data_IF_392343273659
#
_entry.id   IF_392343273659
#
_cell.length_a   1.000
_cell.length_b   1.000
_cell.length_c   1.000
_cell.angle_alpha   90.00
_cell.angle_beta   90.00
_cell.angle_gamma   90.00
#
_symmetry.space_group_name_H-M   'P 1'
#
loop_
_entity.id
_entity.type
_entity.pdbx_description
1 polymer ?
#
# COMPACT_ATOMS: atom_id res chain seq x y z
N UNK A 1 -1.99 3.74 1.12
CA UNK A 1 -2.92 2.49 0.72
C UNK A 1 -3.49 1.55 1.12
N UNK A 2 -5.11 1.35 1.20
CA UNK A 2 -5.68 -0.05 1.71
C UNK A 2 -6.28 -0.67 0.30
N UNK A 3 -5.46 -1.98 0.62
CA UNK A 3 -5.89 -3.23 -0.59
C UNK A 3 -6.90 -4.46 0.20
N UNK A 4 -7.95 -4.65 -0.16
CA UNK A 4 -9.01 -5.62 0.62
C UNK A 4 -9.13 -6.57 -1.02
N UNK A 5 -8.69 -8.04 -0.73
CA UNK A 5 -9.09 -8.78 -1.41
C UNK A 5 -10.25 -9.59 -1.10
N UNK A 6 -11.27 -10.06 -2.47
CA UNK A 6 -12.54 -10.55 -2.22
C UNK A 6 -12.66 -11.38 -3.69
N UNK A 7 -12.36 -12.52 -2.93
CA UNK A 7 -12.12 -13.75 -3.69
C UNK A 7 -13.20 -14.02 -4.85
N UNK A 8 -12.87 -14.78 -5.97
CA UNK A 8 -14.08 -14.76 -6.79
C UNK A 8 -14.94 -13.09 -7.35
N UNK A 9 -15.52 -12.31 -6.85
CA UNK A 9 -15.72 -11.18 -6.99
C UNK A 9 -15.66 -10.53 -8.07
N UNK A 10 -16.87 -9.60 -9.28
CA UNK A 10 -16.42 -9.02 -10.18
C UNK A 10 -16.18 -7.58 -9.89
N UNK A 11 -15.87 -6.99 -10.73
CA UNK A 11 -15.40 -5.44 -10.17
C UNK A 11 -16.56 -4.90 -10.02
N UNK A 12 -17.64 -4.69 -10.24
CA UNK A 12 -19.07 -4.27 -9.94
C UNK A 12 -19.43 -4.49 -8.54
N UNK A 13 -18.84 -6.07 -8.37
CA UNK A 13 -19.46 -6.74 -7.05
C UNK A 13 -18.18 -6.02 -5.71
N UNK A 14 -17.20 -6.02 -6.31
CA UNK A 14 -16.28 -5.65 -5.39
C UNK A 14 -16.32 -4.03 -5.01
N UNK A 15 -16.60 -3.25 -6.15
CA UNK A 15 -17.01 -1.51 -6.23
C UNK A 15 -18.21 -1.44 -5.41
N UNK A 16 -19.22 -2.46 -5.59
CA UNK A 16 -20.85 -1.72 -4.88
C UNK A 16 -20.52 -2.25 -3.29
N UNK A 17 -20.06 -3.54 -3.02
CA UNK A 17 -20.15 -4.52 -1.83
C UNK A 17 -18.67 -4.07 -0.89
N UNK A 18 -17.47 -4.04 -1.67
CA UNK A 18 -16.30 -3.57 -0.35
C UNK A 18 -15.53 -1.80 -0.86
N UNK A 19 -15.66 -1.42 -1.66
CA UNK A 19 -15.18 0.30 -1.77
C UNK A 19 -15.75 1.03 -1.36
N UNK A 20 -17.46 1.06 -2.08
CA UNK A 20 -18.20 2.35 -1.68
C UNK A 20 -18.63 2.41 -0.11
N UNK A 21 -19.07 1.18 0.38
CA UNK A 21 -19.00 1.40 2.11
C UNK A 21 -17.60 1.34 2.88
N UNK A 22 -16.13 1.83 2.31
CA UNK A 22 -14.76 1.87 2.71
C UNK A 22 -14.78 3.07 2.32
N UNK A 23 -15.20 3.48 1.38
CA UNK A 23 -14.81 5.04 1.34
C UNK A 23 -15.73 6.17 1.82
N UNK A 24 -16.85 5.76 2.36
CA UNK A 24 -17.79 6.32 2.87
C UNK A 24 -16.90 6.38 4.57
N UNK A 25 -16.68 5.09 4.68
CA UNK A 25 -16.53 5.20 6.40
C UNK A 25 -14.97 5.79 6.63
N UNK A 26 -14.17 5.83 5.53
CA UNK A 26 -12.95 6.51 5.46
C UNK A 26 -13.05 7.73 5.14
N UNK A 27 -14.00 8.57 4.56
CA UNK A 27 -14.63 10.11 4.49
C UNK A 27 -14.51 10.30 5.52
N UNK A 28 -15.45 10.06 6.63
CA UNK A 28 -15.67 10.55 7.66
C UNK A 28 -14.64 10.97 8.53
N UNK A 29 -13.45 10.50 8.56
CA UNK A 29 -11.65 10.61 9.27
C UNK A 29 -11.48 12.02 9.14
N UNK A 30 -10.88 12.83 9.94
CA UNK A 30 -10.85 14.09 10.41
C UNK A 30 -9.25 14.12 9.51
N UNK A 31 -9.20 14.84 8.27
CA UNK A 31 -7.83 14.92 8.20
C UNK A 31 -7.83 14.69 6.62
N UNK A 32 -8.82 13.73 6.42
CA UNK A 32 -8.65 13.13 4.55
C UNK A 32 -8.85 14.51 3.77
N UNK A 33 -8.12 14.33 3.02
CA UNK A 33 -8.08 15.08 1.78
C UNK A 33 -8.25 14.70 0.60
N UNK A 34 -8.35 13.69 0.21
CA UNK A 34 -8.90 12.79 -1.15
C UNK A 34 -8.75 11.09 -0.81
N UNK A 35 -9.92 10.54 -1.59
CA UNK A 35 -9.57 8.87 -1.61
C UNK A 35 -10.06 9.03 -3.02
N UNK A 36 -9.15 8.10 -3.52
CA UNK A 36 -9.62 7.70 -5.01
C UNK A 36 -9.54 5.84 -4.65
N UNK A 37 -10.21 5.44 -5.08
CA UNK A 37 -10.26 4.04 -5.18
C UNK A 37 -10.65 3.25 -6.20
N UNK A 38 -10.43 2.09 -6.56
CA UNK A 38 -9.99 1.12 -7.72
C UNK A 38 -10.87 0.01 -7.84
N UNK A 39 -11.93 -0.79 -8.18
CA UNK A 39 -12.32 -1.91 -7.79
C UNK A 39 -11.85 -2.62 -9.14
N UNK A 40 -10.98 -3.92 -9.27
CA UNK A 40 -10.47 -4.85 -10.06
C UNK A 40 -11.09 -6.54 -9.62
N UNK A 41 -11.14 -7.43 -10.52
CA UNK A 41 -11.23 -8.88 -10.36
C UNK A 41 -11.11 -9.18 -8.98
N UNK A 42 -11.28 -9.53 -7.87
CA UNK A 42 -11.41 -9.82 -7.00
C UNK A 42 -10.94 -8.90 -5.63
N UNK A 43 -10.33 -7.52 -6.49
CA UNK A 43 -9.60 -6.90 -4.81
C UNK A 43 -10.44 -5.54 -5.08
N UNK A 44 -10.25 -4.78 -4.17
CA UNK A 44 -10.27 -3.32 -4.38
C UNK A 44 -9.00 -2.66 -3.50
N UNK A 45 -8.69 -1.36 -4.39
CA UNK A 45 -7.03 -0.68 -3.89
C UNK A 45 -7.96 0.92 -3.13
N UNK A 46 -7.46 1.86 -2.82
CA UNK A 46 -8.24 2.42 -1.89
C UNK A 46 -6.55 3.64 -1.20
N UNK A 47 -6.57 4.37 -2.24
CA UNK A 47 -5.35 5.22 -1.62
C UNK A 47 -6.00 6.89 -1.25
N UNK A 48 -5.87 6.84 -0.30
CA UNK A 48 -6.73 7.83 1.13
C UNK A 48 -5.21 9.17 1.03
N UNK A 49 -5.39 10.39 1.06
CA UNK A 49 -4.43 11.57 1.19
C UNK A 49 -4.92 12.10 2.20
N UNK A 50 -4.04 12.10 3.19
CA UNK A 50 -4.35 13.12 4.44
C UNK A 50 -3.61 14.23 4.49
N UNK A 51 -3.82 15.49 5.05
CA UNK A 51 -3.35 16.85 5.26
C UNK A 51 -1.80 16.29 5.60
N UNK A 52 -1.25 17.35 5.28
CA UNK A 52 0.16 17.14 5.98
C UNK A 52 0.63 17.00 7.16
N UNK A 53 -0.33 17.99 8.15
CA UNK A 53 -0.60 17.86 9.77
C UNK A 53 -0.80 16.77 10.14
N UNK A 54 -1.51 15.92 9.54
CA UNK A 54 -1.80 14.63 9.73
C UNK A 54 -0.82 13.40 10.50
N UNK A 55 -0.61 12.64 11.47
CA UNK A 55 0.40 11.92 11.82
C UNK A 55 0.01 10.35 10.71
N UNK A 56 1.00 9.96 9.95
CA UNK A 56 0.48 8.70 9.38
C UNK A 56 0.18 7.54 10.22
N UNK A 57 0.71 7.30 11.63
CA UNK A 57 0.47 6.27 12.55
C UNK A 57 -0.96 6.30 12.71
N UNK A 58 -1.40 7.50 13.51
CA UNK A 58 -2.57 8.02 13.92
C UNK A 58 -3.65 7.64 12.43
N UNK A 59 -3.47 7.89 11.54
CA UNK A 59 -4.65 8.00 9.77
C UNK A 59 -4.46 6.43 9.82
N UNK A 60 -3.61 5.87 9.88
CA UNK A 60 -3.33 4.26 9.48
C UNK A 60 -4.17 3.67 10.85
N UNK A 61 -4.30 3.79 11.83
CA UNK A 61 -5.23 3.55 13.33
C UNK A 61 -6.97 4.15 13.20
N UNK A 62 -7.03 5.40 12.44
CA UNK A 62 -7.98 5.64 12.43
C UNK A 62 -8.61 5.06 10.93
N UNK A 63 -8.21 4.76 10.36
CA UNK A 63 -8.38 3.86 8.71
C UNK A 63 -8.89 2.39 9.65
N UNK A 64 -7.92 1.86 10.06
CA UNK A 64 -8.36 0.49 10.67
C UNK A 64 -9.94 0.51 11.14
N UNK A 65 -10.08 1.63 12.44
CA UNK A 65 -11.05 1.62 13.69
C UNK A 65 -12.24 1.96 12.13
N UNK A 66 -11.95 2.89 11.31
CA UNK A 66 -13.08 3.31 10.48
C UNK A 66 -13.88 2.00 9.59
N UNK A 67 -13.02 1.01 9.00
CA UNK A 67 -13.09 -0.56 8.28
C UNK A 67 -13.81 -1.66 9.53
N UNK A 68 -12.97 -1.69 11.03
CA UNK A 68 -13.70 -2.28 11.65
C UNK A 68 -15.17 -2.12 12.04
N UNK A 69 -15.17 -0.82 12.44
CA UNK A 69 -16.95 -0.35 12.76
C UNK A 69 -17.90 -0.99 11.68
N UNK A 70 -17.49 -0.79 10.19
CA UNK A 70 -18.23 -1.40 9.00
C UNK A 70 -18.03 -2.75 8.48
N UNK A 71 -17.24 -3.52 9.03
CA UNK A 71 -17.12 -5.00 9.55
C UNK A 71 -17.98 -5.92 9.17
N UNK A 72 -19.08 -5.46 9.48
CA UNK A 72 -20.61 -6.23 9.81
C UNK A 72 -21.41 -5.92 8.54
N UNK A 73 -21.57 -4.56 7.53
CA UNK A 73 -21.80 -3.89 6.06
C UNK A 73 -21.26 -4.87 5.37
N UNK A 74 -19.85 -5.58 5.23
CA UNK A 74 -19.17 -5.74 4.13
C UNK A 74 -19.58 -7.71 4.04
N UNK A 75 -18.77 -8.07 3.05
CA UNK A 75 -18.74 -9.75 2.98
C UNK A 75 -18.11 -10.45 3.58
N UNK A 76 -18.44 -11.42 4.10
CA UNK A 76 -17.87 -12.48 4.90
C UNK A 76 -16.60 -13.23 4.12
N UNK A 77 -16.35 -13.23 2.94
CA UNK A 77 -15.70 -13.65 2.38
C UNK A 77 -14.40 -12.61 2.06
N UNK A 78 -14.37 -11.65 2.31
CA UNK A 78 -12.94 -11.16 2.09
C UNK A 78 -12.59 -10.96 3.07
N UNK A 79 -11.01 -11.16 2.86
CA UNK A 79 -9.93 -11.35 3.32
C UNK A 79 -9.53 -10.04 4.11
N UNK A 80 -9.39 -9.85 5.20
CA UNK A 80 -8.69 -8.65 6.28
C UNK A 80 -7.88 -8.08 5.72
N UNK A 81 -8.38 -6.37 5.64
CA UNK A 81 -7.84 -5.54 5.08
C UNK A 81 -6.07 -5.11 5.43
N UNK A 82 -5.66 -4.97 4.19
CA UNK A 82 -3.99 -4.80 3.96
C UNK A 82 -3.63 -3.17 4.04
N UNK A 83 -3.39 -2.88 5.21
CA UNK A 83 -2.71 -0.97 4.98
C UNK A 83 -1.63 -0.98 5.31
N UNK A 84 -1.28 -0.47 3.71
CA UNK A 84 0.27 0.32 3.63
C UNK A 84 0.24 1.59 3.61
N UNK A 85 0.99 1.93 4.43
CA UNK A 85 2.00 3.56 4.35
C UNK A 85 2.77 3.86 3.34
N UNK A 86 2.12 4.97 2.76
CA UNK A 86 2.73 5.36 1.58
C UNK A 86 3.20 6.56 1.62
N UNK A 87 4.52 7.18 1.58
CA UNK A 87 4.55 8.74 1.82
C UNK A 87 5.60 9.27 0.61
N UNK A 88 4.57 9.71 -0.54
CA UNK A 88 5.47 10.07 -1.81
C UNK A 88 6.81 10.90 -1.63
N UNK A 89 7.69 10.90 -0.17
CA UNK A 89 8.84 11.80 0.04
C UNK A 89 9.83 10.72 -0.23
N UNK A 90 9.57 9.06 0.12
CA UNK A 90 10.12 7.64 -0.03
C UNK A 90 10.26 7.14 -1.25
N UNK A 91 10.03 8.18 -2.26
CA UNK A 91 10.06 7.88 -4.04
C UNK A 91 11.81 8.04 -3.85
N UNK A 92 12.26 6.74 -4.65
CA UNK A 92 13.43 6.42 -5.06
C UNK A 92 14.38 8.08 -5.73
N UNK A 93 15.12 8.66 -5.23
CA UNK A 93 16.19 9.81 -5.00
C UNK A 93 17.34 9.33 -6.12
N UNK A 94 17.75 7.88 -6.71
CA UNK A 94 18.97 7.56 -6.87
C UNK A 94 18.28 5.86 -7.30
N UNK A 95 18.26 5.63 -8.71
CA UNK A 95 17.95 4.28 -9.16
C UNK A 95 19.86 3.77 -9.81
N UNK A 96 19.66 2.92 -9.83
CA UNK A 96 20.59 2.28 -10.02
C UNK A 96 21.03 0.86 -10.74
N UNK A 97 21.65 0.85 -11.70
CA UNK A 97 21.28 -0.42 -12.55
C UNK A 97 22.56 -1.14 -12.75
N UNK A 98 22.15 -2.70 -12.26
CA UNK A 98 23.01 -3.58 -12.03
C UNK A 98 23.02 -4.32 -13.39
N UNK A 99 24.38 -4.76 -14.10
CA UNK A 99 24.28 -5.52 -15.44
C UNK A 99 25.52 -6.26 -15.55
N UNK A 100 25.60 -7.45 -16.36
CA UNK A 100 26.83 -8.46 -16.28
C UNK A 100 26.42 -9.36 -17.68
N UNK A 101 27.59 -9.58 -18.38
CA UNK A 101 27.72 -10.52 -19.45
C UNK A 101 27.94 -12.08 -19.08
N UNK A 102 28.06 -12.17 -17.72
CA UNK A 102 28.77 -13.38 -17.14
C UNK A 102 27.29 -13.96 -16.46
N UNK A 103 27.23 -12.98 -15.29
CA UNK A 103 26.22 -13.81 -14.16
C UNK A 103 24.18 -13.51 -15.28
N UNK A 104 23.96 -14.70 -14.69
CA UNK A 104 22.39 -14.45 -14.80
C UNK A 104 21.45 -13.34 -14.17
N UNK A 105 20.25 -13.01 -14.02
CA UNK A 105 19.23 -12.24 -13.81
C UNK A 105 19.07 -12.64 -12.48
N UNK A 106 19.04 -13.86 -12.27
CA UNK A 106 18.70 -14.34 -10.67
C UNK A 106 20.13 -14.24 -9.96
N UNK A 107 20.65 -14.82 -10.32
CA UNK A 107 22.79 -14.44 -9.85
C UNK A 107 22.90 -12.59 -9.40
N UNK A 108 22.26 -11.99 -10.24
CA UNK A 108 22.39 -10.75 -9.92
C UNK A 108 21.35 -10.30 -9.06
N UNK A 109 20.36 -10.55 -8.97
CA UNK A 109 19.21 -10.65 -7.63
C UNK A 109 19.77 -11.02 -6.38
N UNK A 110 20.45 -11.51 -6.51
CA UNK A 110 21.29 -12.55 -5.05
C UNK A 110 22.55 -11.56 -4.55
N UNK A 111 23.09 -11.13 -5.66
CA UNK A 111 24.65 -10.46 -5.20
C UNK A 111 24.06 -9.10 -5.21
N UNK A 112 22.73 -7.88 -5.57
CA UNK A 112 22.36 -7.07 -5.24
C UNK A 112 21.71 -7.48 -4.12
N UNK A 113 20.91 -8.03 -3.25
CA UNK A 113 20.23 -8.19 -2.16
C UNK A 113 20.84 -9.64 -1.55
N UNK A 114 21.44 -9.83 -0.25
CA UNK A 114 21.61 -8.68 0.60
C UNK A 114 22.93 -8.22 0.46
N UNK A 115 23.98 -8.03 -0.51
CA UNK A 115 25.55 -7.70 0.00
C UNK A 115 25.21 -6.24 -0.70
N UNK A 116 25.10 -5.50 -1.71
CA UNK A 116 25.21 -4.83 -2.42
C UNK A 116 23.94 -3.59 -1.94
N UNK A 117 22.68 -4.15 -1.29
CA UNK A 117 21.78 -3.17 -0.50
C UNK A 117 21.83 -2.68 1.05
N UNK A 118 23.25 -4.11 1.35
CA UNK A 118 23.29 -3.67 2.88
C UNK A 118 24.79 -2.51 2.41
N UNK A 119 25.81 -2.62 1.67
CA UNK A 119 26.58 -1.95 2.12
C UNK A 119 26.15 -0.25 1.38
N UNK A 120 24.93 -0.04 0.57
CA UNK A 120 24.58 1.42 0.31
C UNK A 120 23.59 1.69 1.47
N UNK A 121 23.01 1.02 2.39
CA UNK A 121 21.97 1.20 3.60
C UNK A 121 23.54 1.33 4.50
N UNK A 122 24.32 1.39 4.60
CA UNK A 122 25.54 1.40 5.60
C UNK A 122 25.92 3.30 5.44
N UNK A 123 25.45 3.97 4.26
CA UNK A 123 25.99 5.39 3.83
C UNK A 123 25.61 6.03 5.11
N UNK A 124 25.78 7.00 5.64
CA UNK A 124 25.02 8.12 6.36
C UNK A 124 24.15 8.89 5.03
N UNK A 125 22.70 9.35 5.83
CA UNK A 125 21.62 9.98 4.76
C UNK A 125 20.62 8.82 3.76
N UNK A 126 21.34 7.49 3.61
CA UNK A 126 20.60 6.49 3.11
C UNK A 126 19.47 6.42 3.68
N UNK A 127 18.32 6.02 3.60
CA UNK A 127 16.88 6.01 4.47
C UNK A 127 17.09 4.49 3.78
N UNK A 128 16.54 4.55 2.64
CA UNK A 128 16.28 2.76 2.05
C UNK A 128 16.79 2.26 1.42
N UNK A 129 16.95 1.02 0.72
CA UNK A 129 17.46 0.07 -0.80
C UNK A 129 17.02 -0.70 -0.77
N UNK A 130 15.87 -1.06 -2.15
CA UNK A 130 15.28 -2.05 -2.49
C UNK A 130 15.85 -2.27 -3.76
N UNK A 131 15.74 -3.42 -4.23
CA UNK A 131 16.30 -4.33 -5.41
C UNK A 131 14.59 -4.39 -6.06
#
# INVERSE_FOLDING_TARGET
LTTVIYPGASPEQVEREVLEPIEEAIQSIAGVKSINGEARDGFAQIVTQFVYSKDLQEATQDIRDAISTKRQDLPQEIEEPILRKFNPTDAPIVTLSLWSNSLSPAQLTQLADPYITRELRAIPGVADVSV
#
